data_IF_409392822460
#
_entry.id   IF_409392822460
#
_cell.length_a   1.000
_cell.length_b   1.000
_cell.length_c   1.000
_cell.angle_alpha   90.00
_cell.angle_beta   90.00
_cell.angle_gamma   90.00
#
_symmetry.space_group_name_H-M   'P 1'
#
loop_
_entity.id
_entity.type
_entity.pdbx_description
1 polymer ?
#
# COMPACT_ATOMS: atom_id res chain seq x y z
N UNK A 1 2.66 -6.15 -9.67
CA UNK A 1 2.00 -7.01 -10.92
C UNK A 1 2.10 -8.44 -10.74
N UNK A 2 1.18 -9.43 -10.92
CA UNK A 2 1.41 -10.95 -9.91
C UNK A 2 2.39 -11.69 -11.24
N UNK A 3 3.42 -12.14 -10.76
CA UNK A 3 4.91 -13.12 -11.42
C UNK A 3 4.22 -14.35 -11.00
N UNK A 4 4.57 -15.26 -12.03
CA UNK A 4 4.81 -16.70 -12.12
C UNK A 4 6.23 -16.78 -11.11
N UNK A 5 6.15 -17.79 -10.34
CA UNK A 5 7.68 -18.41 -9.70
C UNK A 5 8.37 -19.26 -11.27
N UNK A 6 9.42 -18.66 -11.60
CA UNK A 6 10.73 -19.53 -12.54
C UNK A 6 10.70 -20.64 -12.17
N UNK A 7 10.53 -21.49 -10.83
CA UNK A 7 10.99 -22.83 -10.37
C UNK A 7 9.92 -23.02 -9.94
N UNK A 8 9.76 -24.75 -9.93
CA UNK A 8 9.08 -25.06 -9.17
C UNK A 8 9.50 -25.34 -7.90
N UNK A 9 8.61 -24.76 -6.72
CA UNK A 9 8.50 -25.03 -5.56
C UNK A 9 8.02 -26.49 -4.38
N UNK A 10 8.91 -27.52 -5.24
CA UNK A 10 8.02 -28.71 -4.71
C UNK A 10 7.84 -29.19 -2.96
N UNK A 11 8.61 -28.59 -2.10
CA UNK A 11 8.80 -28.99 -1.03
C UNK A 11 7.89 -27.40 -0.14
N UNK A 12 7.16 -26.81 -0.98
CA UNK A 12 6.22 -25.35 -0.67
C UNK A 12 5.22 -25.89 0.05
N UNK A 13 4.32 -26.27 1.07
CA UNK A 13 2.87 -27.40 1.49
C UNK A 13 1.89 -26.64 1.54
N UNK A 14 2.10 -25.07 1.14
CA UNK A 14 1.25 -24.13 1.06
C UNK A 14 0.68 -23.45 -0.19
N UNK A 15 -0.84 -22.86 -0.67
CA UNK A 15 -0.25 -21.76 -1.73
C UNK A 15 0.21 -20.71 -1.38
N UNK A 16 1.03 -19.84 -2.56
CA UNK A 16 1.54 -18.79 -2.68
C UNK A 16 1.08 -17.86 -3.83
N UNK A 17 1.35 -16.35 -3.32
CA UNK A 17 1.53 -15.52 -4.46
C UNK A 17 2.96 -15.11 -4.66
N UNK A 18 3.27 -14.69 -5.83
CA UNK A 18 4.45 -14.01 -5.69
C UNK A 18 4.44 -12.36 -6.68
N UNK A 19 4.72 -11.21 -6.42
CA UNK A 19 4.28 -10.44 -6.73
C UNK A 19 5.80 -9.15 -7.12
N UNK A 20 5.94 -8.41 -8.29
CA UNK A 20 6.46 -7.59 -7.99
C UNK A 20 5.53 -5.78 -7.26
N UNK A 21 6.03 -5.19 -6.42
CA UNK A 21 5.39 -3.97 -5.84
C UNK A 21 6.40 -2.63 -6.57
N UNK A 22 5.12 -2.02 -7.06
CA UNK A 22 5.67 -0.94 -7.77
C UNK A 22 6.20 -0.01 -6.57
N UNK A 23 6.62 1.22 -7.23
CA UNK A 23 7.86 1.30 -8.32
C UNK A 23 8.90 0.37 -8.05
N UNK A 24 9.01 -0.18 -7.22
CA UNK A 24 9.93 -1.54 -6.84
C UNK A 24 9.91 -1.95 -5.41
N UNK A 25 11.05 -2.79 -4.97
CA UNK A 25 10.57 -3.68 -3.24
C UNK A 25 11.36 -2.43 -2.72
N UNK A 26 12.17 -1.89 -2.93
CA UNK A 26 13.09 -0.70 -1.64
C UNK A 26 12.06 0.26 -1.62
N UNK A 27 11.54 1.18 -2.35
CA UNK A 27 11.00 1.88 -2.24
C UNK A 27 9.22 1.42 -1.83
N UNK A 28 8.54 0.68 -1.93
CA UNK A 28 7.69 -0.19 -1.53
C UNK A 28 7.59 -0.31 -0.20
N UNK A 29 8.17 -0.90 0.01
CA UNK A 29 8.48 -1.29 1.33
C UNK A 29 8.85 -0.25 2.26
N UNK A 30 9.61 0.45 2.31
CA UNK A 30 10.39 2.01 2.64
C UNK A 30 8.70 2.43 3.12
N UNK A 31 8.37 2.95 2.04
CA UNK A 31 6.93 3.47 2.36
C UNK A 31 5.87 2.84 3.03
N UNK A 32 5.57 1.26 3.08
CA UNK A 32 4.76 0.88 3.85
C UNK A 32 5.17 1.06 5.39
N UNK A 33 6.55 0.50 5.54
CA UNK A 33 6.93 0.52 6.84
C UNK A 33 6.90 2.06 7.38
N UNK A 34 6.74 3.42 6.61
CA UNK A 34 6.89 4.56 7.24
C UNK A 34 5.81 4.68 7.44
N UNK A 35 4.42 4.47 6.81
CA UNK A 35 3.10 4.42 7.11
C UNK A 35 2.28 3.73 8.13
N UNK A 36 3.60 2.81 8.91
CA UNK A 36 3.01 1.60 9.67
C UNK A 36 2.38 0.41 9.22
N UNK A 37 2.13 0.23 7.74
CA UNK A 37 1.23 -0.79 7.35
C UNK A 37 1.57 -2.56 7.79
N UNK A 38 0.20 -2.78 8.20
CA UNK A 38 0.05 -4.47 8.50
C UNK A 38 1.18 -5.15 7.69
N UNK A 39 1.35 -6.44 8.57
CA UNK A 39 1.82 -7.19 7.36
C UNK A 39 0.77 -8.48 6.72
N UNK A 40 -0.29 -8.49 7.24
CA UNK A 40 -1.58 -9.02 6.68
C UNK A 40 -2.05 -8.00 5.55
N UNK A 41 -2.47 -8.50 4.88
CA UNK A 41 -2.91 -7.45 3.31
C UNK A 41 -4.60 -8.52 3.13
N UNK A 42 -5.63 -7.16 2.52
CA UNK A 42 -6.09 -8.12 1.43
C UNK A 42 -5.74 -8.19 0.01
N UNK A 43 -5.49 -9.21 -0.70
CA UNK A 43 -5.03 -9.45 -2.07
C UNK A 43 -6.07 -9.36 -3.17
N UNK A 44 -6.00 -9.16 -3.84
CA UNK A 44 -6.89 -8.43 -4.99
C UNK A 44 -6.39 -8.14 -6.44
N UNK A 45 -7.50 -8.86 -7.57
CA UNK A 45 -7.22 -8.71 -8.75
C UNK A 45 -8.30 -7.63 -9.33
N UNK A 46 -9.60 -7.77 -8.46
CA UNK A 46 -10.70 -6.39 -8.94
C UNK A 46 -10.73 -5.43 -8.63
N UNK A 47 -10.03 -5.31 -7.06
CA UNK A 47 -10.05 -3.93 -6.09
C UNK A 47 -9.37 -3.28 -6.61
N UNK A 48 -9.48 -1.67 -7.55
CA UNK A 48 -8.68 -0.89 -8.03
C UNK A 48 -8.38 0.06 -6.84
N UNK A 49 -7.17 0.64 -6.87
CA UNK A 49 -6.86 1.60 -5.77
C UNK A 49 -8.08 3.07 -6.05
N UNK A 50 -8.34 3.36 -7.24
CA UNK A 50 -9.66 4.52 -7.04
C UNK A 50 -10.77 3.61 -6.25
N UNK A 51 -11.10 2.60 -6.78
CA UNK A 51 -12.46 2.42 -5.35
C UNK A 51 -12.40 1.99 -3.82
N UNK A 52 -10.72 2.40 -3.58
CA UNK A 52 -10.21 2.10 -2.27
C UNK A 52 -10.38 3.50 -1.87
N UNK A 53 -9.93 4.60 -3.08
CA UNK A 53 -9.47 6.12 -2.64
C UNK A 53 -11.37 6.69 -2.20
N UNK A 54 -12.51 6.27 -3.21
CA UNK A 54 -13.95 6.48 -2.81
C UNK A 54 -13.61 6.04 -1.58
N UNK A 55 -13.63 4.76 -1.20
CA UNK A 55 -14.44 4.16 -0.03
C UNK A 55 -14.16 5.08 1.14
N UNK A 56 -12.26 5.34 0.96
CA UNK A 56 -11.65 6.30 2.09
C UNK A 56 -12.52 7.51 2.15
N UNK A 57 -12.72 8.22 1.44
CA UNK A 57 -13.46 9.42 1.09
C UNK A 57 -15.11 9.45 1.93
N UNK A 58 -15.56 8.33 1.84
CA UNK A 58 -16.69 8.11 2.08
C UNK A 58 -17.02 7.90 3.68
N UNK A 59 -15.59 6.93 3.96
CA UNK A 59 -15.75 7.06 5.49
C UNK A 59 -15.06 7.67 6.29
N UNK A 60 -14.30 9.18 5.80
CA UNK A 60 -13.84 9.86 6.26
C UNK A 60 -12.44 9.34 6.73
N UNK A 61 -11.72 8.40 6.13
CA UNK A 61 -10.21 7.87 6.38
C UNK A 61 -9.43 8.03 5.32
N UNK A 62 -8.44 8.48 6.78
CA UNK A 62 -6.55 8.83 5.40
C UNK A 62 -6.76 7.37 4.26
N UNK A 63 -6.02 7.67 3.17
CA UNK A 63 -5.64 7.13 1.98
C UNK A 63 -4.52 7.15 1.56
N UNK A 64 -3.31 6.48 1.37
CA UNK A 64 -2.25 6.68 1.04
C UNK A 64 -1.68 5.74 0.02
N UNK A 65 -1.65 6.25 -1.20
CA UNK A 65 -1.00 5.55 -2.19
C UNK A 65 0.37 5.35 -2.61
N UNK A 66 0.38 3.82 -2.88
CA UNK A 66 2.34 3.29 -3.35
C UNK A 66 2.18 2.91 -4.42
N UNK A 67 2.67 3.22 -5.44
CA UNK A 67 2.13 3.00 -7.39
C UNK A 67 3.76 3.36 -7.78
N UNK A 68 3.21 3.67 -9.29
CA UNK A 68 4.79 3.68 -9.50
C UNK A 68 5.31 5.23 -9.81
N UNK A 69 4.42 6.35 -9.42
CA UNK A 69 5.03 7.51 -8.66
C UNK A 69 5.49 7.69 -7.46
N UNK A 70 5.50 6.77 -6.51
CA UNK A 70 5.65 7.02 -5.32
C UNK A 70 7.19 7.21 -4.91
N UNK A 71 7.45 8.47 -4.75
CA UNK A 71 9.20 9.14 -4.08
C UNK A 71 8.51 9.20 -2.62
N UNK A 72 9.78 8.36 -1.83
CA UNK A 72 10.01 8.30 -0.12
C UNK A 72 9.81 10.04 0.12
N UNK A 73 10.66 10.85 -0.25
CA UNK A 73 10.97 12.24 0.13
C UNK A 73 9.05 12.85 0.16
N UNK A 74 8.75 12.33 -1.01
CA UNK A 74 7.29 13.56 -1.16
C UNK A 74 6.38 12.41 0.02
N UNK A 75 6.41 11.21 -0.21
CA UNK A 75 5.38 10.03 0.73
C UNK A 75 5.73 10.73 2.02
N UNK A 76 6.69 10.82 2.93
CA UNK A 76 7.05 11.43 4.19
C UNK A 76 6.21 12.59 4.27
N UNK A 77 6.30 13.73 3.43
CA UNK A 77 5.89 14.98 3.64
C UNK A 77 4.09 14.60 3.59
N UNK A 78 3.51 14.04 2.59
CA UNK A 78 2.40 13.63 2.79
C UNK A 78 1.43 13.30 4.34
N UNK A 79 2.49 12.25 4.81
CA UNK A 79 1.96 11.71 5.77
C UNK A 79 2.27 12.65 7.07
N UNK A 80 2.96 13.55 7.15
CA UNK A 80 3.39 14.53 8.05
C UNK A 80 1.97 15.69 7.50
N UNK A 81 1.53 16.18 6.67
CA UNK A 81 0.75 16.92 6.37
C UNK A 81 -0.77 15.77 6.71
N UNK A 82 -0.88 15.21 6.08
CA UNK A 82 -2.09 13.68 6.45
C UNK A 82 -2.34 13.94 7.82
N UNK A 83 -1.80 13.51 9.10
CA UNK A 83 -1.89 13.52 10.02
C UNK A 83 -1.79 14.82 10.84
N UNK A 84 -1.39 16.07 10.47
CA UNK A 84 -2.24 16.88 10.97
C UNK A 84 -3.73 17.14 10.40
N UNK A 85 -3.40 17.18 9.68
CA UNK A 85 -4.91 17.38 9.09
C UNK A 85 -6.24 16.26 9.56
N UNK A 86 -6.27 15.05 9.41
CA UNK A 86 -6.77 13.95 10.66
C UNK A 86 -7.18 14.29 11.55
N UNK A 87 -6.01 15.03 12.07
CA UNK A 87 -6.39 15.05 14.13
C UNK A 87 -7.08 16.54 13.75
N UNK A 88 -6.46 17.69 13.06
CA UNK A 88 -7.58 18.94 12.63
C UNK A 88 -8.98 18.61 12.08
N UNK A 89 -9.18 17.59 11.08
CA UNK A 89 -10.65 17.69 10.43
C UNK A 89 -11.38 16.62 11.49
N UNK A 90 -10.96 15.91 12.61
CA UNK A 90 -11.48 14.72 13.43
C UNK A 90 -11.87 16.27 14.76
N UNK A 91 -11.28 17.24 14.62
CA UNK A 91 -12.17 18.40 16.02
C UNK A 91 -10.57 18.67 16.82
N UNK A 92 -10.53 19.74 17.56
CA UNK A 92 -11.03 20.00 18.26
C UNK A 92 -12.30 19.77 18.72
#
# INVERSE_FOLDING_TARGET
DVIPSEVPLPKLPVARALWMPRPNLRTAAAAWIYAGGAHHTGFSYSVTAEHLRDFAEMAGLEFLLIDENTRIDEFKKELRWNDLYYHLAKGL
#
